data_IF_170429170583
#
_entry.id   IF_170429170583
#
_cell.length_a   1.000
_cell.length_b   1.000
_cell.length_c   1.000
_cell.angle_alpha   90.00
_cell.angle_beta   90.00
_cell.angle_gamma   90.00
#
_symmetry.space_group_name_H-M   'P 1'
#
loop_
_entity.id
_entity.type
_entity.pdbx_description
1 polymer ?
#
# COMPACT_ATOMS: atom_id res chain seq x y z
N UNK A 1 50.98 -32.65 45.69
CA UNK A 1 49.21 -32.86 46.63
C UNK A 1 48.70 -32.81 44.84
N UNK A 2 47.89 -33.48 44.14
CA UNK A 2 47.35 -33.41 42.68
C UNK A 2 45.61 -33.58 42.91
N UNK A 3 45.71 -32.68 42.21
CA UNK A 3 44.11 -31.51 42.05
C UNK A 3 43.25 -32.01 41.03
N UNK A 4 42.56 -32.94 40.91
CA UNK A 4 41.53 -33.39 40.43
C UNK A 4 40.44 -32.49 40.37
N UNK A 5 39.84 -32.12 39.04
CA UNK A 5 38.76 -30.73 39.22
C UNK A 5 37.87 -31.49 37.97
N UNK A 6 36.40 -31.78 38.33
CA UNK A 6 35.49 -32.84 37.58
C UNK A 6 35.33 -31.19 36.52
N UNK A 7 35.31 -31.51 35.13
CA UNK A 7 34.27 -30.89 34.10
C UNK A 7 32.77 -30.91 34.35
N UNK A 8 32.38 -30.24 35.26
CA UNK A 8 30.74 -29.68 34.33
C UNK A 8 30.68 -29.06 33.26
N UNK A 9 29.82 -30.10 32.16
CA UNK A 9 29.77 -29.22 30.77
C UNK A 9 28.26 -28.67 30.73
N UNK A 10 28.19 -27.50 31.07
CA UNK A 10 27.05 -27.01 31.33
C UNK A 10 26.64 -26.45 29.86
N UNK A 11 25.73 -27.51 29.32
CA UNK A 11 24.74 -27.50 28.01
C UNK A 11 24.18 -26.11 28.49
N UNK A 12 24.22 -24.70 27.57
CA UNK A 12 23.50 -23.60 27.59
C UNK A 12 22.37 -24.00 26.42
N UNK A 13 21.36 -24.02 26.35
CA UNK A 13 19.91 -24.09 25.85
C UNK A 13 20.19 -22.04 25.23
N UNK A 14 20.14 -21.95 24.00
CA UNK A 14 20.56 -21.14 23.72
C UNK A 14 19.00 -20.75 22.98
N UNK A 15 17.66 -20.33 24.05
CA UNK A 15 16.84 -19.86 23.17
C UNK A 15 16.60 -18.89 22.31
N UNK A 16 16.53 -19.06 21.08
CA UNK A 16 16.89 -18.70 19.95
C UNK A 16 15.61 -17.39 19.75
N UNK A 17 15.42 -16.04 19.96
CA UNK A 17 14.20 -15.39 19.85
C UNK A 17 13.45 -15.63 18.39
N UNK A 18 12.64 -16.02 17.98
CA UNK A 18 12.01 -16.18 17.32
C UNK A 18 11.00 -14.27 16.57
N UNK A 19 12.22 -13.42 16.39
CA UNK A 19 11.46 -12.47 15.61
C UNK A 19 10.29 -12.66 14.35
N UNK A 20 9.09 -12.29 14.66
CA UNK A 20 8.41 -12.22 13.41
C UNK A 20 8.38 -10.91 12.80
N UNK A 21 8.85 -10.89 12.00
CA UNK A 21 8.88 -9.67 11.16
C UNK A 21 7.77 -9.42 10.27
N UNK A 22 6.74 -8.62 11.41
CA UNK A 22 5.28 -8.40 10.49
C UNK A 22 6.01 -7.66 9.65
N UNK A 23 5.68 -8.17 8.33
CA UNK A 23 5.88 -7.34 7.08
C UNK A 23 5.14 -5.92 6.98
N UNK A 24 6.14 -5.24 7.41
CA UNK A 24 5.42 -3.53 7.00
C UNK A 24 5.50 -3.18 5.63
N UNK A 25 4.35 -2.42 5.44
CA UNK A 25 4.74 -1.44 4.35
C UNK A 25 5.60 -1.30 3.59
N UNK A 26 6.07 -0.62 2.45
CA UNK A 26 6.87 0.16 1.91
C UNK A 26 6.96 1.09 1.58
N UNK A 27 7.64 2.33 2.15
CA UNK A 27 7.22 3.57 2.05
C UNK A 27 6.91 3.55 0.55
N UNK A 28 6.36 4.55 0.10
CA UNK A 28 5.61 5.31 -0.97
C UNK A 28 6.79 5.54 -2.26
N UNK A 29 6.78 4.84 -3.28
CA UNK A 29 7.31 5.07 -4.35
C UNK A 29 8.06 6.86 -4.67
N UNK A 30 8.82 7.22 -4.67
CA UNK A 30 8.60 9.00 -4.97
C UNK A 30 9.40 8.89 -6.82
N UNK A 31 10.33 8.07 -7.53
CA UNK A 31 10.35 7.76 -8.56
C UNK A 31 9.70 7.18 -9.66
N UNK A 32 9.80 7.84 -11.00
CA UNK A 32 8.74 7.10 -12.04
C UNK A 32 9.45 5.45 -12.08
N UNK A 33 8.97 4.76 -12.29
CA UNK A 33 9.51 3.19 -12.47
C UNK A 33 9.56 2.61 -10.82
N UNK A 34 9.80 3.02 -9.93
CA UNK A 34 9.94 2.69 -8.22
C UNK A 34 8.82 2.17 -8.22
N UNK A 35 8.50 0.82 -7.43
CA UNK A 35 7.34 0.18 -6.62
C UNK A 35 7.86 -0.14 -5.37
N UNK A 36 6.62 -0.22 -4.48
CA UNK A 36 6.69 -0.30 -3.20
C UNK A 36 5.90 -1.71 -3.06
N UNK A 37 6.33 -2.51 -2.02
CA UNK A 37 4.85 -3.43 -1.89
C UNK A 37 4.60 -3.04 -0.48
N UNK A 38 3.31 -3.04 -0.39
CA UNK A 38 2.44 -2.53 0.85
C UNK A 38 0.64 -3.37 0.81
N UNK A 39 -0.13 -3.31 1.04
CA UNK A 39 -1.41 -4.05 1.35
C UNK A 39 -2.50 -2.73 0.77
N UNK A 40 -3.74 -2.84 0.83
CA UNK A 40 -5.11 -2.87 0.40
C UNK A 40 -5.97 -2.42 1.84
N UNK A 41 -5.61 -1.09 2.76
CA UNK A 41 -6.48 -0.56 3.87
C UNK A 41 -7.94 -0.43 3.19
N UNK A 42 -8.44 -0.09 2.34
CA UNK A 42 -9.80 -0.20 2.03
C UNK A 42 -10.17 0.54 0.68
N UNK A 43 -11.19 0.07 0.32
CA UNK A 43 -12.03 -0.11 -1.21
C UNK A 43 -13.34 0.49 -0.88
N UNK A 44 -13.71 1.16 -1.75
CA UNK A 44 -15.03 2.16 -1.42
C UNK A 44 -15.41 2.75 -3.38
N UNK A 45 -16.57 3.24 -2.94
CA UNK A 45 -16.82 3.96 -4.12
C UNK A 45 -16.13 5.48 -3.85
N UNK A 46 -16.09 5.99 -5.26
CA UNK A 46 -15.63 7.36 -5.19
C UNK A 46 -16.32 8.41 -3.76
N UNK A 47 -17.44 8.39 -4.14
CA UNK A 47 -18.30 9.38 -3.57
C UNK A 47 -18.68 8.25 -2.31
N UNK A 48 -19.67 8.91 -1.22
CA UNK A 48 -20.50 8.71 -0.53
C UNK A 48 -21.13 9.65 -0.30
N UNK A 49 -22.43 9.55 0.12
CA UNK A 49 -23.63 10.10 0.94
C UNK A 49 -23.14 11.39 2.23
N UNK A 50 -23.55 12.48 2.04
CA UNK A 50 -22.43 13.85 3.14
C UNK A 50 -23.67 13.13 4.38
N UNK A 51 -24.57 12.69 4.53
CA UNK A 51 -25.42 12.75 5.13
C UNK A 51 -25.34 11.00 6.04
N UNK A 52 -25.70 10.17 5.70
CA UNK A 52 -26.15 9.29 5.83
C UNK A 52 -24.60 8.23 5.95
N UNK A 53 -23.37 8.46 5.04
CA UNK A 53 -21.96 7.99 4.87
C UNK A 53 -22.38 6.63 4.40
N UNK A 54 -22.92 7.05 3.57
CA UNK A 54 -23.20 5.55 2.52
C UNK A 54 -22.74 5.25 1.28
N UNK A 55 -21.80 4.62 0.66
CA UNK A 55 -21.44 4.16 -0.35
C UNK A 55 -22.18 4.86 -1.62
N UNK A 56 -22.16 6.17 -2.22
CA UNK A 56 -23.06 6.10 -3.66
C UNK A 56 -22.20 5.16 -4.71
N UNK A 57 -23.46 4.13 -5.56
CA UNK A 57 -23.15 3.42 -6.68
C UNK A 57 -22.61 3.93 -7.49
N UNK A 58 -21.98 4.04 -9.04
CA UNK A 58 -21.71 4.40 -9.91
C UNK A 58 -20.76 5.89 -9.84
N UNK A 59 -20.47 6.29 -8.61
CA UNK A 59 -19.64 7.43 -8.66
C UNK A 59 -18.29 7.41 -8.71
N UNK A 60 -17.60 6.14 -9.11
CA UNK A 60 -16.31 5.69 -9.23
C UNK A 60 -15.37 4.52 -8.28
N UNK A 61 -14.49 4.74 -8.59
CA UNK A 61 -13.45 3.87 -7.32
C UNK A 61 -12.74 4.51 -6.72
N UNK A 62 -12.48 4.23 -5.35
CA UNK A 62 -11.55 4.58 -4.18
C UNK A 62 -10.93 3.55 -3.92
N UNK A 63 -9.48 3.62 -3.94
CA UNK A 63 -8.67 3.23 -2.70
C UNK A 63 -7.49 3.15 -2.16
N UNK A 64 -7.43 2.89 -0.88
CA UNK A 64 -6.36 3.20 -0.11
C UNK A 64 -5.05 2.21 0.12
N UNK A 65 -3.94 2.58 0.65
CA UNK A 65 -3.22 1.80 0.95
C UNK A 65 -2.19 1.87 2.39
N UNK A 66 -1.99 1.06 2.80
CA UNK A 66 -1.11 1.15 4.36
C UNK A 66 -0.13 1.72 4.30
N UNK A 67 0.40 2.41 3.34
CA UNK A 67 1.71 3.33 3.29
C UNK A 67 1.39 4.66 2.68
N UNK A 68 0.03 4.53 2.64
CA UNK A 68 -0.63 6.29 2.86
C UNK A 68 -0.90 6.69 1.37
N UNK A 69 -0.87 5.95 0.42
CA UNK A 69 -1.20 6.38 -1.20
C UNK A 69 -2.61 6.27 -1.13
N UNK A 70 -3.68 7.07 -1.72
CA UNK A 70 -4.51 7.04 -2.00
C UNK A 70 -5.23 6.83 -3.33
N UNK A 71 -5.75 6.03 -4.41
CA UNK A 71 -5.91 6.69 -5.88
C UNK A 71 -7.61 6.78 -5.73
N UNK A 72 -8.01 6.98 -6.76
CA UNK A 72 -9.51 7.18 -7.67
C UNK A 72 -9.65 7.45 -8.85
N UNK A 73 -10.98 6.99 -9.48
CA UNK A 73 -11.33 7.08 -10.35
C UNK A 73 -12.96 7.83 -10.43
N UNK A 74 -13.50 7.77 -11.65
CA UNK A 74 -14.52 8.51 -11.80
C UNK A 74 -15.30 7.06 -12.53
N UNK A 75 -14.46 6.20 -12.93
CA UNK A 75 -15.06 4.78 -13.25
C UNK A 75 -15.14 3.70 -12.17
N UNK A 76 -16.55 3.10 -12.62
CA UNK A 76 -15.89 1.50 -11.81
C UNK A 76 -15.04 0.77 -11.81
N UNK A 77 -14.18 0.58 -11.32
CA UNK A 77 -12.76 -0.25 -11.91
C UNK A 77 -12.73 -1.56 -11.37
N UNK A 78 -13.44 -2.49 -12.04
CA UNK A 78 -13.39 -4.14 -11.19
C UNK A 78 -12.08 -4.28 -10.70
N UNK A 79 -11.20 -4.50 -10.91
CA UNK A 79 -9.81 -4.66 -10.75
C UNK A 79 -9.57 -4.27 -9.56
N UNK A 80 -9.46 -3.17 -9.12
CA UNK A 80 -9.57 -2.48 -8.02
C UNK A 80 -10.45 -2.88 -6.79
N UNK A 81 -11.87 -2.80 -7.37
CA UNK A 81 -13.08 -3.26 -6.63
C UNK A 81 -13.16 -4.43 -6.58
N UNK A 82 -12.50 -5.37 -6.75
CA UNK A 82 -12.20 -6.84 -6.45
C UNK A 82 -11.23 -6.98 -5.44
N UNK A 83 -10.25 -5.68 -4.84
CA UNK A 83 -9.85 -5.72 -3.90
C UNK A 83 -10.36 -6.17 -2.21
N UNK A 84 -9.60 -6.42 -1.42
CA UNK A 84 -9.99 -6.52 -0.21
C UNK A 84 -8.77 -6.23 1.05
N UNK A 85 -9.39 -5.29 1.94
CA UNK A 85 -8.24 -4.94 2.82
C UNK A 85 -7.36 -6.35 3.53
N UNK A 86 -5.68 -5.97 3.65
CA UNK A 86 -4.78 -6.47 3.58
C UNK A 86 -4.42 -7.45 2.43
N UNK A 87 -5.07 -7.13 1.06
CA UNK A 87 -4.64 -8.08 0.17
C UNK A 87 -3.08 -7.40 -0.27
N UNK A 88 -2.23 -8.39 0.02
CA UNK A 88 -0.49 -7.92 -0.54
C UNK A 88 -0.71 -7.05 -1.89
N UNK A 89 0.32 -5.92 -2.49
CA UNK A 89 0.03 -5.57 -3.52
C UNK A 89 1.43 -5.00 -4.18
N UNK A 90 1.92 -4.90 -4.99
CA UNK A 90 2.84 -4.14 -5.71
C UNK A 90 2.33 -2.49 -6.55
N UNK A 91 2.84 -1.61 -5.66
CA UNK A 91 2.37 -0.16 -6.18
C UNK A 91 3.77 0.20 -7.19
N UNK A 92 3.33 0.72 -8.03
CA UNK A 92 4.69 1.27 -9.08
C UNK A 92 4.02 2.71 -9.35
N UNK A 93 5.27 3.31 -9.42
CA UNK A 93 4.89 4.94 -9.47
C UNK A 93 5.48 5.09 -11.20
N UNK A 94 4.00 5.15 -12.36
CA UNK A 94 4.22 5.58 -13.56
C UNK A 94 4.21 6.99 -14.07
N UNK A 95 4.02 7.65 -13.32
CA UNK A 95 3.68 9.33 -14.22
C UNK A 95 3.93 10.14 -12.68
N UNK A 96 4.56 10.95 -13.08
CA UNK A 96 4.32 12.45 -12.07
C UNK A 96 4.12 13.49 -12.70
N UNK A 97 2.75 14.41 -12.48
CA UNK A 97 2.62 15.74 -13.63
C UNK A 97 3.97 16.73 -13.31
N UNK A 98 3.75 17.51 -14.40
CA UNK A 98 4.70 18.49 -14.55
C UNK A 98 3.80 20.09 -15.01
N UNK A 99 4.53 21.06 -14.76
CA UNK A 99 4.08 22.39 -14.36
C UNK A 99 3.08 22.39 -13.30
N UNK A 100 2.98 21.94 -12.00
CA UNK A 100 2.09 22.25 -11.14
C UNK A 100 2.43 23.29 -10.28
N UNK A 101 1.43 23.83 -9.65
CA UNK A 101 1.71 25.27 -8.77
C UNK A 101 2.76 24.94 -7.54
N UNK A 102 3.44 25.67 -7.48
CA UNK A 102 4.11 25.38 -5.88
C UNK A 102 3.41 24.77 -4.95
N UNK A 103 3.93 23.51 -4.26
CA UNK A 103 2.99 23.14 -3.07
C UNK A 103 2.00 21.96 -3.28
N UNK A 104 1.34 22.24 -4.88
CA UNK A 104 0.60 21.31 -5.55
C UNK A 104 1.09 19.84 -5.94
N UNK A 105 0.86 18.96 -5.50
CA UNK A 105 1.71 17.42 -5.60
C UNK A 105 1.01 16.55 -6.05
N UNK A 106 -0.38 17.02 -6.42
CA UNK A 106 -1.33 15.73 -6.74
C UNK A 106 -1.26 15.12 -8.24
N UNK A 107 -1.79 14.25 -8.47
CA UNK A 107 -1.96 13.78 -10.35
C UNK A 107 -1.39 12.46 -10.15
N UNK A 108 -0.20 12.12 -9.66
CA UNK A 108 0.65 10.64 -9.34
C UNK A 108 -0.39 9.64 -10.42
N UNK A 109 0.15 8.97 -10.98
CA UNK A 109 -0.39 7.84 -11.82
C UNK A 109 0.52 6.80 -11.36
N UNK A 110 -0.32 5.63 -10.78
CA UNK A 110 0.08 4.55 -10.19
C UNK A 110 -0.46 3.17 -11.07
N UNK A 111 0.37 2.27 -11.23
CA UNK A 111 0.13 0.92 -11.66
C UNK A 111 0.03 -0.17 -10.35
N UNK A 112 -1.35 -0.53 -9.82
CA UNK A 112 -0.74 -1.45 -8.85
C UNK A 112 -1.63 -3.10 -9.46
N UNK A 113 -0.76 -3.88 -9.05
CA UNK A 113 -0.61 -5.46 -9.19
C UNK A 113 -1.41 -6.07 -8.05
N UNK A 114 -2.58 -6.37 -7.72
CA UNK A 114 -3.06 -7.20 -7.00
C UNK A 114 -2.26 -8.57 -6.87
N UNK A 115 -1.43 -8.91 -5.40
CA UNK A 115 -1.02 -10.38 -5.51
C UNK A 115 -1.76 -11.57 -5.37
N UNK A 116 -3.09 -11.57 -4.96
CA UNK A 116 -3.80 -12.21 -4.01
C UNK A 116 -4.91 -12.31 -5.80
N UNK A 117 -5.58 -11.32 -6.15
CA UNK A 117 -5.86 -11.71 -7.58
C UNK A 117 -5.56 -11.73 -8.36
N UNK A 118 -4.17 -11.70 -8.61
CA UNK A 118 -3.04 -10.79 -10.02
C UNK A 118 -3.56 -10.10 -11.09
N UNK A 119 -4.88 -9.30 -10.63
CA UNK A 119 -5.40 -8.27 -11.70
C UNK A 119 -4.62 -6.88 -11.27
N UNK A 120 -4.65 -6.27 -11.98
CA UNK A 120 -3.98 -4.91 -12.01
C UNK A 120 -5.02 -3.69 -12.81
N UNK A 121 -4.87 -2.57 -12.32
CA UNK A 121 -4.95 -1.43 -12.65
C UNK A 121 -4.30 -0.43 -12.49
N UNK A 122 -4.84 0.75 -12.99
CA UNK A 122 -3.92 2.25 -13.21
C UNK A 122 -4.88 3.13 -12.62
N UNK A 123 -4.37 4.14 -11.64
CA UNK A 123 -5.34 4.87 -10.70
C UNK A 123 -4.66 6.13 -10.69
N UNK A 124 -5.01 7.65 -11.02
CA UNK A 124 -4.37 8.89 -10.21
C UNK A 124 -4.50 8.36 -8.69
N UNK A 125 -3.68 9.65 -8.04
CA UNK A 125 -4.16 10.07 -6.41
C UNK A 125 -4.91 10.60 -6.44
N UNK A 126 -5.31 11.62 -7.46
CA UNK A 126 -5.96 12.81 -7.61
C UNK A 126 -6.82 12.89 -9.31
N UNK A 127 -7.73 12.90 -8.84
CA UNK A 127 -9.05 12.56 -10.02
C UNK A 127 -8.82 14.02 -11.23
N UNK A 128 -8.35 15.35 -10.19
CA UNK A 128 -8.33 16.68 -11.10
C UNK A 128 -6.55 16.58 -11.68
N UNK A 129 -5.59 16.04 -11.18
CA UNK A 129 -4.58 15.76 -11.16
C UNK A 129 -3.74 17.33 -10.19
N UNK A 130 -2.62 17.84 -10.74
CA UNK A 130 -2.02 19.31 -10.12
C UNK A 130 -2.65 20.61 -10.63
N UNK A 131 -2.60 21.44 -10.14
CA UNK A 131 -3.17 23.19 -11.07
C UNK A 131 -4.62 23.05 -11.07
N UNK A 132 -5.27 22.36 -10.42
CA UNK A 132 -6.76 22.37 -10.31
C UNK A 132 -7.89 21.21 -10.46
N UNK A 133 -9.16 22.05 -10.30
CA UNK A 133 -10.20 20.61 -10.76
C UNK A 133 -11.24 21.39 -11.83
#
# INVERSE_FOLDING_TARGET
>A
MKSTFPLTAILIFLSVPTFSLKSQAAPPPTKVGQCSNTFVSKVMTRLQDAVTKKPILGSGTSIEFTNGIYLVSYDTVPEAESSKPRDPVKLCLISIPQNCPPGDNRGKVYTVTNLRTKKTFTLPDSQHSCGGA
#
